data_IF_142333132320
#
_entry.id   IF_142333132320
#
_cell.length_a   1.000
_cell.length_b   1.000
_cell.length_c   1.000
_cell.angle_alpha   90.00
_cell.angle_beta   90.00
_cell.angle_gamma   90.00
#
_symmetry.space_group_name_H-M   'P 1'
#
loop_
_entity.id
_entity.type
_entity.pdbx_description
1 polymer ?
#
# COMPACT_ATOMS: atom_id res chain seq x y z
N UNK A 1 -20.97 -12.02 12.27
CA UNK A 1 -22.16 -12.30 11.37
C UNK A 1 -21.87 -10.90 10.48
N UNK A 2 -21.13 -11.53 9.52
CA UNK A 2 -21.08 -10.24 8.26
C UNK A 2 -21.80 -9.30 7.98
N UNK A 3 -21.93 -7.62 7.89
CA UNK A 3 -22.91 -6.52 7.23
C UNK A 3 -22.61 -7.35 5.77
N UNK A 4 -23.31 -6.91 5.08
CA UNK A 4 -23.98 -7.14 3.84
C UNK A 4 -23.04 -5.96 3.11
N UNK A 5 -22.25 -6.26 1.80
CA UNK A 5 -21.61 -5.14 0.93
C UNK A 5 -22.36 -4.16 0.95
N UNK A 6 -22.36 -2.88 1.09
CA UNK A 6 -22.75 -1.72 0.23
C UNK A 6 -23.05 -2.24 -0.94
N UNK A 7 -24.08 -1.81 -1.67
CA UNK A 7 -24.48 -2.36 -2.84
C UNK A 7 -23.46 -1.79 -4.33
N UNK A 8 -23.25 -3.29 -4.94
CA UNK A 8 -22.54 -2.51 -6.26
C UNK A 8 -22.76 -1.67 -7.15
N UNK A 9 -23.74 -0.81 -6.34
CA UNK A 9 -23.60 0.69 -7.44
C UNK A 9 -23.46 1.61 -6.78
N UNK A 10 -22.08 2.08 -6.40
CA UNK A 10 -21.75 3.34 -5.60
C UNK A 10 -21.76 4.29 -6.51
N UNK A 11 -22.68 5.62 -5.93
CA UNK A 11 -22.03 6.73 -6.69
C UNK A 11 -20.97 7.72 -6.61
N UNK A 12 -20.67 7.16 -5.16
CA UNK A 12 -19.10 8.27 -4.33
C UNK A 12 -19.48 9.62 -5.12
N UNK A 13 -20.80 9.95 -4.70
CA UNK A 13 -21.19 11.58 -4.83
C UNK A 13 -20.95 12.01 -3.44
N UNK A 14 -20.90 11.62 -2.67
CA UNK A 14 -20.60 12.53 -1.20
C UNK A 14 -19.32 12.09 -0.94
N UNK A 15 -17.80 12.77 -0.38
CA UNK A 15 -16.66 12.09 0.03
C UNK A 15 -16.85 12.80 1.54
N UNK A 16 -16.40 12.35 2.53
CA UNK A 16 -15.61 12.18 3.75
C UNK A 16 -14.39 12.76 3.26
N UNK A 17 -13.73 13.94 3.71
CA UNK A 17 -12.58 14.27 3.70
C UNK A 17 -11.59 14.81 4.95
N UNK A 18 -12.44 14.35 6.19
CA UNK A 18 -11.83 14.27 7.67
C UNK A 18 -11.98 12.93 8.26
N UNK A 19 -10.89 13.16 9.17
CA UNK A 19 -11.31 11.38 10.19
C UNK A 19 -12.63 11.37 9.93
N UNK A 20 -12.89 9.73 10.16
CA UNK A 20 -14.31 8.79 10.30
C UNK A 20 -14.52 9.16 11.94
N UNK A 21 -16.29 9.49 11.93
CA UNK A 21 -16.75 9.07 13.35
C UNK A 21 -15.95 8.36 14.40
N UNK A 22 -15.47 6.81 13.78
CA UNK A 22 -14.95 5.89 14.84
C UNK A 22 -13.49 6.93 15.00
N UNK A 23 -12.68 7.74 14.57
CA UNK A 23 -11.23 8.60 14.73
C UNK A 23 -11.26 9.01 16.08
N UNK A 24 -12.48 9.64 16.53
CA UNK A 24 -12.95 10.56 17.46
C UNK A 24 -13.57 9.23 18.66
N UNK A 25 -13.75 8.56 18.54
CA UNK A 25 -14.32 7.66 19.46
C UNK A 25 -12.66 7.09 20.32
N UNK A 26 -11.95 6.82 19.09
CA UNK A 26 -10.94 5.87 20.06
C UNK A 26 -10.12 6.75 20.44
N UNK A 27 -10.04 8.15 20.35
CA UNK A 27 -9.34 8.79 20.73
C UNK A 27 -8.08 9.57 20.12
N UNK A 28 -8.32 9.41 18.76
CA UNK A 28 -7.86 10.21 17.50
C UNK A 28 -7.56 11.55 17.65
N UNK A 29 -6.59 12.52 17.57
CA UNK A 29 -6.69 13.52 17.27
C UNK A 29 -6.11 14.38 16.17
N UNK A 30 -6.98 15.07 16.21
CA UNK A 30 -6.39 15.96 14.22
C UNK A 30 -5.27 16.95 14.54
N UNK A 31 -4.96 16.98 13.82
CA UNK A 31 -3.85 18.42 13.61
C UNK A 31 -4.27 19.69 12.82
N UNK A 32 -4.06 20.28 13.67
CA UNK A 32 -4.60 22.11 13.12
C UNK A 32 -3.75 21.70 11.27
N UNK A 33 -4.47 23.11 11.12
CA UNK A 33 -4.09 23.59 10.08
C UNK A 33 -2.82 24.35 9.88
N UNK A 34 -2.23 24.90 10.92
CA UNK A 34 -1.06 25.35 11.52
C UNK A 34 -0.24 24.59 11.86
N UNK A 35 -0.62 23.57 12.80
CA UNK A 35 0.67 21.82 13.25
C UNK A 35 1.04 21.43 11.53
N UNK A 36 -0.28 21.47 10.80
CA UNK A 36 0.49 20.88 9.33
C UNK A 36 1.05 21.45 8.86
N UNK A 37 0.99 22.84 8.88
CA UNK A 37 2.11 23.81 7.85
C UNK A 37 3.28 24.06 8.41
N UNK A 38 3.35 23.76 9.78
CA UNK A 38 4.73 23.68 10.35
C UNK A 38 5.28 22.77 10.43
N UNK A 39 4.90 21.53 10.39
CA UNK A 39 5.46 19.98 10.10
C UNK A 39 5.83 20.07 8.87
N UNK A 40 5.27 20.70 7.72
CA UNK A 40 5.92 20.80 6.26
C UNK A 40 7.00 21.48 5.81
N UNK A 41 6.89 22.63 7.10
CA UNK A 41 8.45 23.31 7.07
C UNK A 41 7.95 24.17 6.67
N UNK A 42 6.43 25.06 6.63
CA UNK A 42 5.59 26.43 6.07
C UNK A 42 5.87 27.30 7.42
N UNK A 43 6.27 28.24 7.49
CA UNK A 43 6.54 29.47 8.32
C UNK A 43 5.89 30.40 7.97
N UNK A 44 5.11 30.65 6.52
CA UNK A 44 4.45 31.36 6.19
C UNK A 44 3.04 31.41 5.08
N UNK A 45 2.40 31.68 6.26
CA UNK A 45 0.76 31.53 5.94
C UNK A 45 0.38 29.84 6.02
N UNK A 46 -1.02 29.97 6.45
CA UNK A 46 -2.10 28.86 6.58
C UNK A 46 -2.56 28.22 5.40
N UNK A 47 -1.91 27.07 4.69
CA UNK A 47 -2.73 26.39 3.71
C UNK A 47 -3.88 25.60 3.98
N UNK A 48 -5.12 25.53 3.72
CA UNK A 48 -6.31 24.79 4.08
C UNK A 48 -5.59 23.29 2.85
N UNK A 49 -5.37 22.58 3.21
CA UNK A 49 -5.15 21.55 1.40
C UNK A 49 -5.75 20.04 1.84
N UNK A 50 -6.86 20.09 2.96
CA UNK A 50 -7.76 19.04 2.56
C UNK A 50 -8.42 18.80 1.77
N UNK A 51 -8.95 19.44 0.58
CA UNK A 51 -9.39 18.90 -0.83
C UNK A 51 -8.94 18.28 -1.75
N UNK A 52 -7.39 18.63 -1.29
CA UNK A 52 -6.17 17.80 -2.21
C UNK A 52 -5.77 16.51 -1.46
N UNK A 53 -5.10 16.80 -0.50
CA UNK A 53 -4.94 15.93 0.66
C UNK A 53 -5.37 15.53 1.88
N UNK A 54 -6.72 14.91 1.70
CA UNK A 54 -7.71 14.20 2.77
C UNK A 54 -6.97 13.92 3.80
N UNK A 55 -7.57 13.87 5.28
CA UNK A 55 -7.35 13.60 6.45
C UNK A 55 -7.34 12.22 6.42
N UNK A 56 -6.35 11.41 7.17
CA UNK A 56 -6.53 9.89 7.54
C UNK A 56 -7.71 9.73 8.02
N UNK A 57 -8.55 8.48 7.13
CA UNK A 57 -9.69 8.13 7.13
C UNK A 57 -10.21 7.57 8.81
N UNK A 58 -9.15 6.68 9.36
CA UNK A 58 -9.09 5.94 10.38
C UNK A 58 -10.39 5.25 10.79
N UNK A 59 -10.83 4.25 10.05
CA UNK A 59 -12.03 3.18 10.50
C UNK A 59 -11.60 1.94 11.36
N UNK A 60 -12.69 1.25 12.20
CA UNK A 60 -12.17 0.55 12.78
C UNK A 60 -11.30 -1.01 12.30
N UNK A 61 -10.15 -1.28 12.80
CA UNK A 61 -9.30 -2.01 12.83
C UNK A 61 -8.12 -1.21 11.83
N UNK A 62 -8.32 -0.17 11.59
CA UNK A 62 -6.96 0.57 11.10
C UNK A 62 -5.68 0.72 12.07
N UNK A 63 -4.51 0.81 11.44
CA UNK A 63 -3.22 0.57 12.35
C UNK A 63 -3.68 2.46 13.30
N UNK A 64 -4.19 3.16 12.70
CA UNK A 64 -4.44 4.39 13.61
C UNK A 64 -5.71 4.72 14.13
N UNK A 65 -6.99 3.75 14.16
CA UNK A 65 -7.76 3.29 15.05
C UNK A 65 -6.89 2.50 16.52
N UNK A 66 -6.23 1.60 15.88
CA UNK A 66 -5.60 0.46 17.44
C UNK A 66 -4.50 1.56 18.06
N UNK A 67 -3.29 2.55 17.32
CA UNK A 67 -2.37 3.72 17.86
C UNK A 67 -3.10 4.79 17.11
N UNK A 68 -4.09 5.36 17.87
CA UNK A 68 -4.33 6.33 17.54
C UNK A 68 -3.70 8.18 18.05
N UNK A 69 -2.33 7.58 18.76
CA UNK A 69 -1.64 8.21 19.39
C UNK A 69 -0.33 8.58 18.62
N UNK A 70 0.20 7.32 17.65
CA UNK A 70 0.82 7.12 16.70
C UNK A 70 2.08 8.31 16.45
N UNK A 71 3.02 9.11 16.87
CA UNK A 71 3.93 10.26 16.92
C UNK A 71 4.13 10.53 15.13
N UNK A 72 3.74 12.03 14.78
CA UNK A 72 3.76 12.61 13.62
C UNK A 72 5.31 12.83 13.85
N UNK A 73 6.00 12.58 12.65
CA UNK A 73 7.65 13.25 12.01
C UNK A 73 7.55 14.19 11.41
N UNK A 74 7.63 15.34 11.59
CA UNK A 74 7.94 16.54 10.99
C UNK A 74 8.78 16.52 9.53
N UNK A 75 8.99 17.26 8.81
CA UNK A 75 9.95 17.81 8.52
C UNK A 75 11.67 18.20 9.31
N UNK A 76 11.19 18.98 10.45
CA UNK A 76 12.21 19.28 10.95
C UNK A 76 12.66 18.01 11.87
N UNK A 77 11.90 17.12 12.52
CA UNK A 77 12.06 15.88 12.82
C UNK A 77 13.35 15.10 11.77
N UNK A 78 12.80 15.12 10.56
CA UNK A 78 13.26 13.71 10.10
C UNK A 78 14.67 14.66 9.39
N UNK A 79 14.74 15.92 9.43
CA UNK A 79 16.08 16.41 9.46
C UNK A 79 17.27 16.25 10.31
N UNK A 80 16.46 16.17 11.54
CA UNK A 80 17.69 15.94 12.99
C UNK A 80 17.80 14.31 12.61
N UNK A 81 16.95 13.54 12.51
CA UNK A 81 17.59 11.92 12.41
C UNK A 81 18.44 11.90 12.01
N UNK A 82 19.23 11.09 13.49
CA UNK A 82 20.75 10.40 12.90
C UNK A 82 20.76 9.72 12.24
N UNK A 83 19.82 8.51 11.95
CA UNK A 83 19.98 7.04 11.02
C UNK A 83 19.02 7.25 9.71
N UNK A 84 18.83 8.74 9.58
CA UNK A 84 18.62 8.74 8.05
C UNK A 84 19.67 9.22 6.99
N UNK A 85 19.54 8.47 5.71
CA UNK A 85 20.85 8.46 4.66
C UNK A 85 20.71 9.76 4.36
N UNK A 86 21.58 10.39 3.50
CA UNK A 86 21.87 11.76 3.07
C UNK A 86 22.49 10.66 1.93
N UNK A 87 20.96 11.86 0.41
CA UNK A 87 21.55 11.65 -1.02
C UNK A 87 22.86 12.31 -1.20
N UNK A 88 23.77 11.60 -1.74
CA UNK A 88 24.79 12.27 -2.11
C UNK A 88 25.22 11.88 -3.46
N UNK A 89 26.05 12.95 -3.55
CA UNK A 89 25.98 12.59 -5.65
C UNK A 89 26.83 11.19 -6.42
N UNK A 90 27.67 10.67 -5.38
CA UNK A 90 27.70 9.69 -5.35
C UNK A 90 26.98 8.32 -5.36
N UNK A 91 25.72 8.51 -4.38
CA UNK A 91 24.98 7.73 -4.05
C UNK A 91 23.40 7.87 -4.10
N UNK A 92 23.05 8.08 -5.53
CA UNK A 92 21.62 8.56 -6.04
C UNK A 92 20.83 7.07 -6.65
N UNK A 93 21.49 6.41 -6.72
CA UNK A 93 20.87 5.05 -7.36
C UNK A 93 19.86 4.27 -6.43
N UNK A 94 18.83 4.56 -7.25
CA UNK A 94 17.23 2.95 -6.62
C UNK A 94 17.86 1.76 -7.62
N UNK A 95 18.52 0.83 -6.59
CA UNK A 95 18.49 -0.19 -7.29
C UNK A 95 17.22 -1.07 -6.99
N UNK A 96 16.83 -1.74 -8.31
CA UNK A 96 15.28 -2.86 -8.02
C UNK A 96 16.15 -4.13 -8.41
N UNK A 97 15.88 -5.16 -7.62
CA UNK A 97 15.85 -6.35 -7.91
C UNK A 97 14.90 -7.31 -8.80
N UNK A 98 14.85 -7.97 -9.35
CA UNK A 98 14.03 -8.38 -10.01
C UNK A 98 13.61 -10.06 -8.63
N UNK A 99 11.93 -10.29 -8.97
CA UNK A 99 11.68 -11.30 -8.01
C UNK A 99 12.89 -12.55 -8.56
N UNK A 100 13.51 -13.44 -7.68
CA UNK A 100 14.22 -14.40 -7.61
C UNK A 100 13.80 -15.76 -8.73
N UNK A 101 15.07 -15.83 -10.24
CA UNK A 101 14.51 -17.02 -10.70
C UNK A 101 14.50 -18.23 -10.01
N UNK A 102 14.13 -19.25 -10.29
CA UNK A 102 13.59 -20.65 -9.43
C UNK A 102 14.62 -21.84 -10.31
N UNK A 103 15.87 -22.38 -9.53
CA UNK A 103 16.47 -23.11 -10.19
C UNK A 103 16.27 -24.51 -10.09
N UNK A 104 16.35 -25.55 -11.10
CA UNK A 104 15.54 -26.67 -11.43
C UNK A 104 15.51 -27.78 -10.75
N UNK A 105 16.26 -27.92 -9.72
CA UNK A 105 16.47 -28.80 -8.38
C UNK A 105 15.54 -28.11 -7.34
N UNK A 106 14.77 -26.89 -7.28
CA UNK A 106 13.60 -26.57 -6.36
C UNK A 106 12.42 -26.23 -7.29
N UNK A 107 12.13 -26.93 -8.00
CA UNK A 107 11.03 -26.29 -9.24
C UNK A 107 9.69 -26.03 -8.81
N UNK A 108 9.70 -27.10 -7.68
CA UNK A 108 7.87 -26.96 -6.52
C UNK A 108 7.74 -25.86 -6.43
N UNK A 109 8.65 -25.14 -6.11
CA UNK A 109 8.71 -23.71 -5.41
C UNK A 109 7.81 -22.56 -6.63
N UNK A 110 7.37 -23.21 -7.67
CA UNK A 110 6.68 -21.97 -8.57
C UNK A 110 5.06 -22.21 -7.97
N UNK A 111 5.00 -23.27 -7.33
CA UNK A 111 3.34 -23.55 -6.87
C UNK A 111 3.58 -22.60 -5.46
N UNK A 112 4.58 -22.00 -4.75
CA UNK A 112 4.48 -21.26 -3.90
C UNK A 112 4.15 -19.77 -3.63
N UNK A 113 4.07 -18.87 -5.09
CA UNK A 113 4.14 -18.09 -5.12
C UNK A 113 2.61 -18.07 -5.78
N UNK A 114 1.92 -19.16 -5.33
CA UNK A 114 0.10 -18.85 -6.11
C UNK A 114 -0.61 -19.41 -4.57
N UNK A 115 -1.93 -19.04 -5.00
CA UNK A 115 -3.16 -18.83 -3.19
C UNK A 115 -3.10 -20.54 -3.80
N UNK A 116 -3.52 -21.56 -2.46
CA UNK A 116 -3.81 -22.65 -2.62
C UNK A 116 -5.67 -22.62 -2.23
N UNK A 117 -6.14 -22.78 -3.28
CA UNK A 117 -7.56 -23.23 -3.19
C UNK A 117 -8.30 -24.39 -3.31
N UNK A 118 -8.78 -24.64 -1.45
CA UNK A 118 -9.83 -25.88 -1.59
C UNK A 118 -10.97 -25.68 -2.18
N UNK A 119 -11.77 -26.21 -3.74
CA UNK A 119 -12.70 -26.06 -4.16
C UNK A 119 -14.34 -26.21 -3.38
N UNK A 120 -14.77 -25.02 -3.46
CA UNK A 120 -16.45 -24.67 -3.17
C UNK A 120 -16.13 -23.69 -4.37
N UNK A 121 -15.95 -23.64 -5.69
CA UNK A 121 -16.64 -22.42 -6.54
C UNK A 121 -15.89 -22.95 -7.73
N UNK A 122 -16.08 -22.33 -9.06
CA UNK A 122 -15.76 -22.20 -10.34
C UNK A 122 -14.26 -21.73 -10.24
N UNK A 123 -13.70 -22.63 -10.91
CA UNK A 123 -12.04 -22.51 -10.67
C UNK A 123 -11.80 -21.61 -11.18
N UNK A 124 -10.98 -20.18 -10.17
CA UNK A 124 -10.56 -18.51 -10.56
C UNK A 124 -8.68 -18.96 -10.30
N UNK A 125 -8.66 -20.26 -11.05
CA UNK A 125 -7.26 -20.10 -11.42
C UNK A 125 -7.69 -19.56 -13.28
N UNK A 126 -7.25 -18.76 -13.32
CA UNK A 126 -7.83 -17.79 -14.52
C UNK A 126 -5.72 -18.10 -15.07
N UNK A 127 -5.36 -18.92 -15.79
CA UNK A 127 -4.29 -19.22 -16.04
C UNK A 127 -3.37 -17.77 -16.44
N UNK A 128 -4.25 -16.97 -17.20
CA UNK A 128 -3.22 -16.04 -17.77
C UNK A 128 -2.89 -14.64 -16.21
N UNK A 129 -3.04 -14.73 -15.67
CA UNK A 129 -2.61 -12.96 -14.60
C UNK A 129 -0.97 -13.25 -14.14
N UNK A 130 -0.52 -12.61 -15.00
CA UNK A 130 0.88 -12.94 -14.92
C UNK A 130 1.32 -11.93 -13.62
N UNK A 131 2.53 -12.27 -12.54
CA UNK A 131 2.84 -11.98 -11.83
C UNK A 131 3.69 -10.31 -12.18
N UNK A 132 3.40 -9.30 -11.13
CA UNK A 132 3.72 -8.16 -11.46
C UNK A 132 5.71 -7.56 -11.50
N UNK A 133 5.88 -7.38 -13.42
CA UNK A 133 6.78 -7.30 -13.94
C UNK A 133 7.70 -6.30 -12.94
N UNK A 134 8.82 -6.30 -13.13
CA UNK A 134 10.20 -5.44 -12.30
C UNK A 134 9.99 -4.41 -13.19
N UNK A 135 9.67 -4.35 -14.46
CA UNK A 135 9.78 -3.13 -15.33
C UNK A 135 9.33 -2.03 -15.23
N UNK A 136 7.51 -2.28 -14.92
CA UNK A 136 6.81 -1.44 -14.56
C UNK A 136 7.12 -0.92 -13.46
N UNK A 137 7.55 -1.62 -12.33
CA UNK A 137 7.69 -1.07 -11.09
C UNK A 137 8.94 -0.29 -10.52
N UNK A 138 10.05 -0.26 -11.48
CA UNK A 138 11.08 0.64 -11.70
C UNK A 138 10.38 1.89 -12.79
N UNK A 139 9.73 1.92 -13.27
CA UNK A 139 9.37 2.88 -14.34
C UNK A 139 8.61 3.67 -13.43
N UNK A 140 7.47 3.23 -12.77
CA UNK A 140 6.49 3.96 -11.80
C UNK A 140 7.54 4.58 -10.20
N UNK A 141 8.39 3.91 -9.77
CA UNK A 141 9.43 4.20 -8.89
C UNK A 141 10.26 5.38 -9.37
N UNK A 142 10.49 5.52 -10.78
CA UNK A 142 11.57 6.83 -11.42
C UNK A 142 10.70 7.73 -11.33
N UNK A 143 9.28 7.31 -11.68
CA UNK A 143 8.24 8.84 -11.43
C UNK A 143 8.03 8.77 -10.13
N UNK A 144 7.95 7.90 -9.55
CA UNK A 144 7.75 8.50 -7.46
C UNK A 144 8.93 9.51 -7.46
N UNK A 145 9.93 8.55 -7.25
CA UNK A 145 11.21 8.72 -6.78
C UNK A 145 12.21 9.87 -7.60
N UNK A 146 11.25 11.24 -8.05
CA UNK A 146 11.95 12.08 -9.41
C UNK A 146 13.08 12.66 -8.67
N UNK A 147 14.66 12.77 -9.61
CA UNK A 147 15.57 13.21 -8.76
C UNK A 147 16.44 12.20 -8.57
N UNK A 148 15.98 10.98 -8.46
CA UNK A 148 17.03 9.49 -8.22
C UNK A 148 17.28 8.74 -9.70
N UNK A 149 18.38 8.28 -10.14
CA UNK A 149 18.66 7.39 -10.75
C UNK A 149 17.66 5.55 -10.11
N UNK A 150 17.14 5.54 -11.17
CA UNK A 150 16.29 3.69 -11.28
C UNK A 150 17.89 2.70 -11.77
N UNK A 151 18.19 1.53 -11.70
CA UNK A 151 18.61 0.64 -12.31
C UNK A 151 18.28 -0.76 -11.60
N UNK A 152 18.81 -1.86 -12.66
CA UNK A 152 18.09 -3.06 -12.68
C UNK A 152 19.50 -3.84 -11.74
N UNK A 153 19.51 -4.30 -10.61
CA UNK A 153 19.97 -5.13 -10.03
C UNK A 153 21.11 -6.07 -10.53
N UNK A 154 22.06 -6.53 -11.19
CA UNK A 154 22.71 -7.74 -12.26
C UNK A 154 24.02 -8.14 -11.59
N UNK A 155 24.23 -9.14 -12.03
CA UNK A 155 23.46 -10.05 -11.31
C UNK A 155 22.00 -10.67 -10.62
N UNK A 156 20.47 -10.55 -11.23
CA UNK A 156 19.96 -10.97 -9.76
C UNK A 156 19.69 -12.06 -8.96
N UNK A 157 19.03 -12.62 -8.45
CA UNK A 157 18.84 -13.45 -7.25
C UNK A 157 18.22 -14.90 -7.98
N UNK A 158 18.80 -15.92 -7.35
CA UNK A 158 18.21 -17.19 -7.73
C UNK A 158 17.85 -17.81 -6.49
N UNK A 159 16.85 -18.50 -6.26
CA UNK A 159 16.38 -19.19 -5.16
C UNK A 159 16.68 -20.57 -5.93
N UNK A 160 17.56 -21.75 -4.65
CA UNK A 160 18.82 -22.43 -4.87
C UNK A 160 18.04 -23.56 -3.47
N UNK A 161 18.23 -25.28 -3.79
CA UNK A 161 18.01 -26.08 -2.51
C UNK A 161 19.06 -25.58 -1.89
N UNK A 162 18.64 -25.53 -0.08
CA UNK A 162 19.84 -24.87 1.05
C UNK A 162 20.59 -26.78 0.99
N UNK A 163 19.85 -27.47 1.21
CA UNK A 163 20.20 -29.09 1.41
C UNK A 163 20.74 -29.68 0.05
N UNK A 164 21.78 -30.61 0.40
CA UNK A 164 22.28 -32.19 -0.72
C UNK A 164 21.02 -32.57 -0.72
N UNK A 165 20.69 -32.86 -2.04
CA UNK A 165 19.70 -34.11 -2.62
C UNK A 165 20.07 -35.78 -0.96
N UNK A 166 19.36 -35.90 -0.09
CA UNK A 166 19.18 -37.34 0.89
C UNK A 166 18.89 -37.64 0.04
N UNK A 167 19.08 -39.32 -0.01
CA UNK A 167 19.03 -40.15 -1.20
C UNK A 167 17.35 -40.50 -1.15
N UNK A 168 17.16 -40.90 -2.57
CA UNK A 168 15.86 -40.92 -3.20
C UNK A 168 14.53 -41.39 -2.41
N UNK A 169 14.45 -41.41 -0.94
CA UNK A 169 13.49 -42.08 0.32
C UNK A 169 12.45 -40.74 0.98
N UNK A 170 13.38 -39.76 0.71
CA UNK A 170 12.75 -38.80 1.17
C UNK A 170 11.46 -38.21 1.27
N UNK A 171 10.68 -38.27 2.13
CA UNK A 171 9.12 -38.06 1.44
C UNK A 171 8.89 -36.38 0.63
N UNK A 172 8.62 -36.71 -0.52
CA UNK A 172 8.73 -35.60 -1.56
C UNK A 172 7.69 -34.34 -1.29
N UNK A 173 7.02 -34.86 -0.30
CA UNK A 173 5.76 -33.66 0.43
C UNK A 173 6.17 -33.04 1.21
N UNK A 174 7.13 -32.69 2.00
CA UNK A 174 7.89 -31.93 3.42
C UNK A 174 7.92 -30.76 2.62
N UNK A 175 7.38 -29.76 2.90
CA UNK A 175 8.37 -28.34 3.35
C UNK A 175 9.68 -28.47 3.55
N UNK A 176 10.67 -27.60 2.83
CA UNK A 176 11.79 -27.75 3.53
C UNK A 176 11.98 -26.60 4.55
N UNK A 177 12.79 -26.89 5.31
CA UNK A 177 12.53 -25.96 6.68
C UNK A 177 13.73 -24.56 6.25
N UNK A 178 14.88 -24.84 5.13
CA UNK A 178 15.60 -23.77 4.62
C UNK A 178 15.72 -23.78 3.06
N UNK A 179 15.46 -22.93 2.20
CA UNK A 179 15.86 -22.53 0.98
C UNK A 179 17.12 -21.98 0.96
N UNK A 180 18.22 -21.83 -0.34
CA UNK A 180 18.91 -20.76 -0.43
C UNK A 180 18.55 -19.30 -1.54
N UNK A 181 18.84 -18.59 -0.95
CA UNK A 181 18.78 -17.47 -2.29
C UNK A 181 20.35 -17.19 -2.09
N UNK A 182 20.64 -17.02 -4.03
CA UNK A 182 22.19 -17.01 -4.28
C UNK A 182 22.17 -16.13 -5.12
N UNK A 183 23.35 -14.85 -4.99
CA UNK A 183 23.79 -14.08 -6.08
C UNK A 183 25.10 -14.13 -5.95
N UNK A 184 26.58 -13.61 -6.84
CA UNK A 184 27.19 -13.87 -6.85
C UNK A 184 28.04 -14.73 -6.66
N UNK A 185 27.60 -16.04 -5.99
CA UNK A 185 28.65 -17.44 -5.70
C UNK A 185 28.23 -17.21 -4.15
N UNK A 186 27.65 -16.52 -3.58
CA UNK A 186 26.94 -16.13 -2.03
C UNK A 186 25.13 -16.82 -2.23
N UNK A 187 25.50 -17.55 -1.44
CA UNK A 187 24.22 -18.22 -0.48
C UNK A 187 23.61 -18.01 0.77
N UNK A 188 22.47 -17.30 1.07
CA UNK A 188 21.94 -17.23 2.27
C UNK A 188 20.70 -18.20 2.23
N UNK A 189 20.62 -18.60 3.73
CA UNK A 189 19.51 -19.34 4.01
C UNK A 189 18.41 -18.82 4.00
N UNK A 190 17.36 -18.89 3.83
CA UNK A 190 16.17 -18.17 4.28
C UNK A 190 15.67 -19.51 4.29
N UNK A 191 14.61 -19.21 5.72
CA UNK A 191 13.85 -20.08 6.64
C UNK A 191 12.64 -19.80 6.01
N UNK A 192 11.81 -21.13 6.09
CA UNK A 192 10.49 -21.48 5.44
C UNK A 192 9.52 -22.15 6.56
N UNK A 193 8.35 -21.39 6.35
CA UNK A 193 7.09 -22.26 7.36
C UNK A 193 6.10 -22.28 6.74
N UNK A 194 5.03 -23.49 6.71
CA UNK A 194 3.55 -23.47 6.51
C UNK A 194 2.86 -22.18 6.87
N UNK A 195 2.02 -21.36 5.73
CA UNK A 195 1.32 -20.58 5.84
C UNK A 195 -0.02 -20.32 7.06
N UNK A 196 0.01 -20.07 7.75
CA UNK A 196 -0.52 -20.22 9.33
C UNK A 196 -2.15 -19.82 8.51
N UNK A 197 -2.80 -19.49 7.81
CA UNK A 197 -3.92 -19.07 7.42
C UNK A 197 -4.10 -20.09 6.05
N UNK A 198 -3.36 -20.62 5.35
CA UNK A 198 -3.42 -21.86 4.38
C UNK A 198 -3.62 -21.61 2.88
N UNK A 199 -3.57 -20.16 2.65
CA UNK A 199 -3.33 -19.38 1.67
C UNK A 199 -2.79 -19.74 0.47
N UNK A 200 -1.54 -19.62 1.13
CA UNK A 200 -0.30 -19.84 0.55
C UNK A 200 0.66 -21.01 1.49
N UNK A 201 1.13 -21.87 0.24
CA UNK A 201 1.33 -23.26 0.87
C UNK A 201 2.76 -23.32 1.82
N UNK A 202 3.59 -22.03 1.66
CA UNK A 202 4.93 -22.02 1.97
C UNK A 202 4.74 -20.27 2.45
N UNK A 203 5.51 -19.35 3.56
CA UNK A 203 5.56 -18.36 3.86
C UNK A 203 7.36 -18.43 4.16
N UNK A 204 8.03 -17.35 3.34
CA UNK A 204 9.31 -16.95 3.69
C UNK A 204 9.48 -15.83 4.75
N UNK A 205 10.94 -16.04 5.21
CA UNK A 205 11.33 -15.66 6.66
C UNK A 205 11.98 -13.95 5.81
N UNK A 206 11.16 -12.85 6.26
CA UNK A 206 11.43 -11.67 5.35
C UNK A 206 13.18 -11.05 5.72
N UNK A 207 12.81 -11.34 7.41
CA UNK A 207 14.88 -10.89 7.89
C UNK A 207 15.30 -11.79 7.25
N UNK A 208 15.76 -12.86 6.75
CA UNK A 208 16.44 -13.61 6.03
C UNK A 208 16.66 -13.11 4.99
N UNK A 209 16.23 -12.63 4.27
CA UNK A 209 15.44 -11.62 3.00
C UNK A 209 16.60 -10.35 3.01
N UNK A 210 16.35 -9.87 4.23
CA UNK A 210 16.75 -8.48 4.03
C UNK A 210 17.86 -8.69 4.45
N UNK A 211 18.75 -9.42 5.15
CA UNK A 211 20.62 -10.17 5.46
C UNK A 211 21.03 -9.95 4.10
N UNK A 212 19.96 -10.94 2.95
CA UNK A 212 20.57 -10.89 1.28
C UNK A 212 20.75 -9.92 0.66
N UNK A 213 19.68 -8.95 1.02
CA UNK A 213 19.90 -7.75 0.55
C UNK A 213 20.47 -6.69 1.11
N UNK A 214 21.31 -6.63 2.41
CA UNK A 214 22.14 -5.78 2.85
C UNK A 214 23.52 -6.25 2.13
N UNK A 215 23.88 -7.44 1.93
CA UNK A 215 25.17 -7.85 1.69
C UNK A 215 25.12 -7.57 0.04
N UNK A 216 24.17 -7.88 -0.80
CA UNK A 216 23.87 -7.54 -2.23
C UNK A 216 24.07 -5.80 -2.32
N UNK A 217 23.97 -4.87 -1.22
CA UNK A 217 23.92 -3.70 -1.87
C UNK A 217 24.98 -2.84 -2.57
N UNK A 218 25.01 -2.68 -3.74
CA UNK A 218 25.74 -1.66 -4.55
C UNK A 218 25.76 -0.73 -4.04
N UNK A 219 27.38 -0.50 -4.15
CA UNK A 219 28.42 0.60 -3.16
C UNK A 219 27.77 2.18 -3.91
N UNK A 220 26.98 2.41 -4.92
CA UNK A 220 26.82 3.82 -5.44
C UNK A 220 25.62 3.55 -4.98
N UNK A 221 24.39 2.69 -5.04
CA UNK A 221 23.21 2.76 -4.01
C UNK A 221 22.49 3.43 -3.65
N UNK A 222 21.93 4.42 -3.36
CA UNK A 222 20.97 5.01 -2.41
C UNK A 222 20.36 4.01 -1.68
N UNK A 223 19.42 2.91 -2.38
CA UNK A 223 18.71 2.00 -1.84
C UNK A 223 18.65 0.80 -3.20
N UNK A 224 18.12 -0.47 -2.26
CA UNK A 224 17.89 -1.78 -2.57
C UNK A 224 16.34 -2.31 -2.71
N UNK A 225 15.72 -1.78 -3.71
CA UNK A 225 14.62 -3.01 -3.29
C UNK A 225 14.38 -3.97 -4.07
N UNK A 226 14.44 -5.32 -3.31
CA UNK A 226 14.16 -6.62 -3.80
C UNK A 226 12.63 -7.14 -4.00
N UNK A 227 12.23 -7.62 -5.07
CA UNK A 227 10.70 -8.17 -5.42
C UNK A 227 10.47 -9.64 -4.64
N UNK A 228 9.62 -9.69 -4.71
CA UNK A 228 9.52 -11.38 -3.95
C UNK A 228 8.15 -11.26 -4.64
N UNK A 229 8.21 -12.87 -5.02
CA UNK A 229 6.28 -13.54 -5.21
C UNK A 229 5.61 -13.94 -4.46
N UNK A 230 6.59 -14.92 -3.47
CA UNK A 230 6.35 -15.56 -1.93
C UNK A 230 5.54 -15.08 -0.86
N UNK A 231 4.54 -15.74 -0.28
CA UNK A 231 4.26 -15.10 0.92
C UNK A 231 5.55 -14.70 1.69
N UNK A 232 5.11 -13.72 2.96
CA UNK A 232 6.65 -13.46 3.72
C UNK A 232 6.10 -13.62 4.82
N UNK A 233 6.68 -13.26 6.12
CA UNK A 233 6.76 -13.45 7.55
C UNK A 233 8.00 -12.49 8.25
N UNK A 234 7.74 -12.42 9.41
CA UNK A 234 8.98 -10.99 10.13
C UNK A 234 9.20 -12.05 11.47
N UNK A 235 8.67 -12.07 12.03
CA UNK A 235 8.13 -13.37 13.37
C UNK A 235 7.35 -14.64 13.67
N UNK A 236 7.18 -14.94 14.43
CA UNK A 236 6.24 -16.19 14.92
C UNK A 236 4.84 -15.89 15.08
N UNK A 237 4.84 -14.14 15.81
CA UNK A 237 3.55 -13.64 15.63
C UNK A 237 2.81 -13.04 14.54
N UNK A 238 3.27 -12.73 13.59
CA UNK A 238 2.67 -12.28 12.61
C UNK A 238 2.16 -13.75 11.77
N UNK A 239 0.88 -12.84 10.71
CA UNK A 239 0.12 -13.90 10.13
C UNK A 239 0.98 -13.81 8.50
N UNK A 240 1.39 -12.77 8.52
CA UNK A 240 1.71 -12.25 7.22
C UNK A 240 2.58 -11.32 7.11
N UNK A 241 3.49 -10.69 6.14
CA UNK A 241 3.93 -9.15 5.99
C UNK A 241 3.74 -8.98 4.52
N UNK A 242 3.48 -7.87 3.58
CA UNK A 242 3.52 -7.59 2.16
C UNK A 242 5.35 -6.98 1.87
N UNK A 243 5.87 -6.46 2.60
CA UNK A 243 6.72 -5.68 2.62
C UNK A 243 7.56 -5.20 3.81
N UNK A 244 8.85 -5.05 3.82
CA UNK A 244 9.80 -4.40 4.80
C UNK A 244 10.70 -3.32 4.75
N UNK A 245 10.96 -2.05 5.35
CA UNK A 245 12.47 -2.00 4.76
C UNK A 245 13.20 -1.73 6.35
N UNK A 246 14.68 -2.04 5.97
CA UNK A 246 15.54 -1.51 6.97
C UNK A 246 16.33 -0.22 6.78
N UNK A 247 15.50 0.82 6.50
CA UNK A 247 15.76 2.46 6.25
C UNK A 247 17.05 2.77 6.48
N UNK A 248 17.84 2.72 7.82
CA UNK A 248 19.29 2.43 8.38
C UNK A 248 20.26 1.83 7.08
N UNK A 249 20.37 0.61 7.31
CA UNK A 249 20.29 -0.12 6.43
C UNK A 249 19.80 0.09 4.45
N UNK A 250 19.50 1.25 4.17
CA UNK A 250 19.22 0.92 2.54
C UNK A 250 18.46 -0.07 1.98
N UNK A 251 17.68 -0.71 2.48
CA UNK A 251 17.44 -2.01 2.10
C UNK A 251 15.63 -2.22 1.78
N UNK A 252 14.87 -2.74 1.23
CA UNK A 252 13.53 -3.16 1.20
C UNK A 252 13.10 -4.31 0.52
N UNK A 253 12.20 -4.93 0.77
CA UNK A 253 12.16 -5.93 0.30
C UNK A 253 10.44 -5.60 0.41
N UNK A 254 9.74 -5.85 -1.02
CA UNK A 254 8.03 -6.41 -1.37
C UNK A 254 7.86 -7.79 -1.96
N UNK A 255 6.66 -8.47 -1.03
CA UNK A 255 6.04 -9.41 -1.71
C UNK A 255 5.35 -8.85 -2.51
N UNK A 256 5.16 -9.59 -3.94
CA UNK A 256 3.43 -9.28 -4.79
C UNK A 256 2.20 -10.45 -4.08
N UNK A 257 3.22 -11.59 -3.38
CA UNK A 257 1.75 -12.49 -3.38
C UNK A 257 0.01 -11.88 -2.55
N UNK A 258 0.16 -11.56 -1.49
CA UNK A 258 -0.99 -11.06 -1.07
C UNK A 258 -1.59 -9.95 -1.51
N UNK A 259 -1.09 -9.43 -2.77
CA UNK A 259 -1.42 -8.46 -3.69
C UNK A 259 -2.57 -8.95 -4.98
N UNK A 260 -2.35 -10.38 -5.28
CA UNK A 260 -2.89 -10.96 -6.33
C UNK A 260 -4.80 -10.56 -5.93
N UNK A 261 -5.25 -10.44 -6.81
CA UNK A 261 -6.73 -10.23 -6.93
C UNK A 261 -7.66 -11.26 -6.96
N UNK A 262 -6.96 -12.53 -7.48
CA UNK A 262 -7.72 -13.55 -7.67
C UNK A 262 -8.25 -14.22 -6.35
N UNK A 263 -7.87 -13.55 -5.15
CA UNK A 263 -8.17 -13.81 -3.74
C UNK A 263 -8.33 -12.85 -2.66
N UNK A 264 -9.35 -11.72 -3.48
CA UNK A 264 -9.37 -10.60 -2.78
C UNK A 264 -10.64 -10.68 -2.10
N UNK A 265 -11.38 -11.53 -2.34
CA UNK A 265 -13.11 -12.29 -1.35
C UNK A 265 -12.54 -12.80 -0.43
N UNK A 266 -11.59 -13.93 -0.40
CA UNK A 266 -10.80 -14.69 1.09
C UNK A 266 -10.19 -13.54 2.12
N UNK A 267 -9.20 -12.81 1.73
CA UNK A 267 -8.62 -11.40 1.69
C UNK A 267 -9.83 -10.42 3.00
N UNK A 268 -10.79 -10.69 2.48
CA UNK A 268 -12.45 -9.13 2.30
C UNK A 268 -11.60 -7.99 1.88
N UNK A 269 -11.04 -8.13 0.68
CA UNK A 269 -10.13 -6.80 0.48
C UNK A 269 -11.58 -6.54 -1.05
N UNK A 270 -11.93 -5.44 -0.21
CA UNK A 270 -13.10 -4.41 -0.93
C UNK A 270 -12.38 -3.63 -2.20
N UNK A 271 -13.01 -3.67 -3.52
CA UNK A 271 -12.36 -3.39 -4.42
C UNK A 271 -13.21 -1.54 -4.84
N UNK A 272 -14.56 -1.34 -4.83
CA UNK A 272 -15.23 -0.70 -5.07
C UNK A 272 -14.95 0.78 -4.59
N UNK A 273 -14.39 0.61 -3.04
CA UNK A 273 -14.05 1.72 -2.63
C UNK A 273 -12.55 2.01 -1.97
N UNK A 274 -11.80 0.93 -2.75
CA UNK A 274 -10.23 0.80 -2.89
C UNK A 274 -10.19 2.96 -3.13
N UNK A 275 -8.91 3.46 -3.31
CA UNK A 275 -8.39 4.36 -3.40
C UNK A 275 -8.99 5.10 -4.81
N UNK A 276 -8.84 6.22 -4.77
CA UNK A 276 -9.85 7.04 -4.03
C UNK A 276 -11.24 7.14 -3.93
N UNK A 277 -11.89 5.55 -3.92
CA UNK A 277 -13.27 5.88 -3.59
C UNK A 277 -13.57 5.41 -2.17
N UNK A 278 -12.09 5.16 -1.39
CA UNK A 278 -12.32 5.08 0.01
C UNK A 278 -12.72 5.99 0.64
N UNK A 279 -12.85 6.96 -0.01
CA UNK A 279 -13.02 8.33 0.44
C UNK A 279 -14.65 9.02 0.63
N UNK A 280 -15.50 8.07 0.14
CA UNK A 280 -17.23 8.12 -0.16
C UNK A 280 -17.76 7.96 1.37
N UNK A 281 -18.56 8.90 1.47
CA UNK A 281 -19.42 9.17 2.81
C UNK A 281 -19.60 7.72 3.18
N UNK A 282 -20.68 7.71 2.29
CA UNK A 282 -21.51 6.35 2.78
C UNK A 282 -21.15 4.91 3.03
N UNK A 283 -19.93 4.47 2.25
CA UNK A 283 -18.83 3.66 2.64
C UNK A 283 -18.36 4.00 4.08
N UNK A 284 -17.65 4.62 4.37
CA UNK A 284 -16.99 5.09 5.75
C UNK A 284 -18.02 4.96 6.88
N UNK A 285 -19.42 5.57 6.42
CA UNK A 285 -20.29 5.74 7.74
C UNK A 285 -20.83 3.86 7.84
N UNK A 286 -20.92 3.25 6.82
CA UNK A 286 -21.38 2.02 7.20
C UNK A 286 -20.27 1.06 7.77
N UNK A 287 -18.55 1.59 6.88
CA UNK A 287 -17.89 0.72 8.17
C UNK A 287 -17.53 1.05 9.56
N UNK A 288 -18.15 2.24 9.98
CA UNK A 288 -18.62 2.37 11.52
C UNK A 288 -19.22 2.36 11.90
N UNK A 289 -20.69 2.06 11.36
CA UNK A 289 -21.92 1.32 12.04
C UNK A 289 -21.76 -0.12 12.16
N UNK A 290 -21.47 -0.54 11.26
CA UNK A 290 -20.83 -1.81 11.08
C UNK A 290 -19.87 -2.81 12.57
N UNK A 291 -19.02 -1.87 12.93
CA UNK A 291 -18.66 -2.12 14.02
C UNK A 291 -18.75 -1.94 15.55
N UNK A 292 -19.98 -0.85 15.32
CA UNK A 292 -20.71 -0.77 16.48
C UNK A 292 -21.87 -1.53 16.70
N UNK A 293 -22.42 -2.59 15.92
CA UNK A 293 -23.33 -3.58 16.25
C UNK A 293 -22.43 -4.65 16.35
N UNK A 294 -21.26 -4.90 15.86
CA UNK A 294 -20.77 -6.32 16.65
C UNK A 294 -19.99 -6.34 18.43
N UNK A 295 -19.91 -5.14 18.58
CA UNK A 295 -19.82 -4.90 20.10
C UNK A 295 -20.71 -4.89 21.55
N UNK A 296 -22.19 -5.30 20.51
CA UNK A 296 -23.27 -5.06 22.05
C UNK A 296 -23.45 -6.73 22.47
N UNK A 297 -22.71 -7.17 23.03
CA UNK A 297 -23.45 -7.71 24.18
C UNK A 297 -25.13 -8.27 23.97
N UNK A 298 -25.44 -9.44 24.00
CA UNK A 298 -26.85 -10.21 23.82
C UNK A 298 -27.59 -9.59 25.51
N UNK A 299 -28.19 -9.09 25.43
CA UNK A 299 -29.26 -8.71 26.30
C UNK A 299 -30.42 -8.96 26.22
N UNK A 300 -30.91 -9.90 26.93
CA UNK A 300 -32.54 -10.59 26.86
C UNK A 300 -33.40 -10.13 26.34
N UNK A 301 -33.98 -10.19 25.27
CA UNK A 301 -35.43 -9.52 24.56
C UNK A 301 -36.69 -9.52 25.79
N UNK A 302 -36.54 -7.92 25.68
CA UNK A 302 -38.36 -7.85 26.13
C UNK A 302 -39.13 -7.10 25.04
N UNK A 303 -40.73 -8.13 24.77
CA UNK A 303 -40.39 -7.93 23.37
C UNK A 303 -42.21 -6.52 24.07
N UNK A 304 -41.95 -5.11 22.95
CA UNK A 304 -42.93 -4.06 23.43
C UNK A 304 -43.12 -3.41 22.16
N UNK A 305 -43.98 -3.72 21.25
CA UNK A 305 -44.83 -3.28 20.63
C UNK A 305 -44.30 -1.54 20.32
N UNK A 306 -43.80 -1.31 19.60
CA UNK A 306 -43.73 0.06 18.55
C UNK A 306 -43.64 0.63 17.34
N UNK A 307 -45.27 1.61 17.67
CA UNK A 307 -45.40 2.18 16.43
C UNK A 307 -44.78 3.02 15.87
N UNK A 308 -44.98 2.80 14.41
CA UNK A 308 -44.53 3.78 13.22
C UNK A 308 -44.40 5.33 13.79
N UNK A 309 -43.43 5.88 14.23
CA UNK A 309 -42.87 6.72 14.25
C UNK A 309 -41.91 7.53 13.21
N UNK A 310 -42.76 8.30 12.66
CA UNK A 310 -41.54 8.78 11.22
C UNK A 310 -40.29 9.75 12.09
N UNK A 311 -39.03 8.96 12.20
CA UNK A 311 -37.91 10.01 12.97
C UNK A 311 -37.11 10.73 11.71
N UNK A 312 -37.82 12.21 12.39
CA UNK A 312 -37.22 13.66 11.61
C UNK A 312 -35.64 13.40 11.59
N UNK A 313 -34.96 12.96 10.64
CA UNK A 313 -33.60 13.16 9.97
C UNK A 313 -33.30 14.05 9.92
N UNK A 314 -32.53 14.62 11.37
CA UNK A 314 -31.47 16.29 11.15
C UNK A 314 -30.66 15.82 10.29
N UNK A 315 -30.76 15.07 9.04
CA UNK A 315 -29.82 15.74 8.16
C UNK A 315 -28.99 16.55 8.43
N UNK A 316 -27.55 16.72 9.20
CA UNK A 316 -26.46 17.77 8.85
C UNK A 316 -26.64 18.06 7.32
N UNK A 317 -27.02 19.03 6.73
CA UNK A 317 -26.86 19.17 5.52
C UNK A 317 -25.74 19.35 4.91
N UNK A 318 -25.22 19.11 3.53
CA UNK A 318 -24.07 19.32 3.29
C UNK A 318 -23.44 20.53 3.09
N UNK A 319 -22.23 20.57 3.95
CA UNK A 319 -21.97 21.64 3.88
C UNK A 319 -21.14 22.30 2.41
N UNK A 320 -21.94 22.86 2.12
CA UNK A 320 -22.01 23.37 0.29
C UNK A 320 -20.35 24.16 0.07
N UNK A 321 -19.60 24.27 0.79
CA UNK A 321 -18.70 25.04 1.01
C UNK A 321 -17.12 24.48 -0.19
N UNK A 322 -17.09 22.77 0.09
CA UNK A 322 -16.07 22.15 -0.74
C UNK A 322 -16.11 22.09 -2.33
N UNK A 323 -15.40 23.48 -2.76
CA UNK A 323 -14.81 23.27 -4.10
C UNK A 323 -13.84 22.24 -4.28
N UNK A 324 -14.31 21.56 -5.49
CA UNK A 324 -14.16 20.34 -6.12
C UNK A 324 -12.37 20.25 -6.31
N UNK A 325 -11.94 19.67 -5.37
CA UNK A 325 -10.06 19.27 -5.22
C UNK A 325 -10.07 18.68 -5.56
N UNK A 326 -8.20 18.13 -6.09
CA UNK A 326 -7.53 16.99 -6.55
C UNK A 326 -8.28 15.56 -6.13
N UNK A 327 -9.05 15.41 -4.63
CA UNK A 327 -9.32 14.07 -4.63
C UNK A 327 -10.92 13.69 -5.68
N UNK A 328 -11.35 15.14 -5.92
CA UNK A 328 -13.09 14.83 -6.50
C UNK A 328 -12.25 14.41 -7.83
N UNK A 329 -11.64 15.20 -8.56
CA UNK A 329 -10.86 14.81 -9.61
C UNK A 329 -10.73 13.30 -9.78
N UNK A 330 -10.01 12.78 -9.08
CA UNK A 330 -9.25 11.47 -8.68
C UNK A 330 -11.04 10.46 -8.74
N UNK A 331 -11.35 10.39 -7.81
CA UNK A 331 -12.84 9.66 -7.67
C UNK A 331 -13.39 9.73 -8.63
N UNK A 332 -13.59 11.17 -9.58
CA UNK A 332 -14.26 10.84 -10.77
C UNK A 332 -13.46 10.08 -11.96
N UNK A 333 -12.73 10.28 -12.05
CA UNK A 333 -11.48 9.38 -13.30
C UNK A 333 -11.63 7.79 -12.50
N UNK A 334 -12.07 7.63 -11.28
CA UNK A 334 -12.20 6.01 -11.15
C UNK A 334 -13.57 5.66 -10.90
N UNK A 335 -14.44 6.53 -10.81
CA UNK A 335 -16.02 6.23 -11.19
C UNK A 335 -16.22 6.09 -12.67
N UNK A 336 -15.55 6.87 -13.58
CA UNK A 336 -15.93 6.76 -15.00
C UNK A 336 -15.54 5.53 -15.94
N UNK A 337 -14.42 4.74 -14.78
CA UNK A 337 -14.01 3.09 -15.14
C UNK A 337 -15.03 1.93 -15.05
N UNK A 338 -15.01 1.06 -15.51
CA UNK A 338 -15.89 -0.42 -15.30
C UNK A 338 -15.93 -1.00 -13.70
N UNK A 339 -16.73 -0.95 -13.07
CA UNK A 339 -17.05 -1.39 -11.77
C UNK A 339 -15.61 -2.17 -11.38
N UNK A 340 -15.15 -1.90 -10.42
CA UNK A 340 -14.09 -2.59 -9.92
C UNK A 340 -14.07 -4.14 -9.33
N UNK A 341 -15.46 -4.47 -9.06
CA UNK A 341 -15.69 -5.56 -8.69
C UNK A 341 -16.17 -6.90 -9.66
N UNK A 342 -16.43 -5.90 -11.40
CA UNK A 342 -17.11 -6.57 -12.32
C UNK A 342 -15.54 -6.36 -13.50
N UNK A 343 -14.34 -6.09 -12.58
CA UNK A 343 -12.69 -6.70 -13.18
C UNK A 343 -12.96 -8.13 -13.16
N UNK A 344 -12.85 -8.78 -14.50
CA UNK A 344 -12.67 -10.38 -14.87
C UNK A 344 -11.88 -10.53 -15.57
N UNK A 345 -11.18 -9.68 -16.83
CA UNK A 345 -10.44 -9.94 -17.69
C UNK A 345 -8.60 -10.17 -16.88
N UNK A 346 -7.92 -11.00 -17.21
CA UNK A 346 -6.77 -11.15 -16.51
C UNK A 346 -5.96 -10.26 -17.03
N UNK A 347 -5.86 -9.30 -17.91
CA UNK A 347 -5.08 -8.18 -18.34
C UNK A 347 -5.41 -7.25 -17.16
N UNK A 348 -6.47 -6.69 -16.78
CA UNK A 348 -7.27 -6.23 -15.67
C UNK A 348 -6.97 -6.47 -14.18
N UNK A 349 -6.82 -7.74 -14.36
CA UNK A 349 -6.15 -7.89 -12.78
C UNK A 349 -4.75 -8.16 -12.76
N UNK A 350 -3.92 -8.25 -13.54
CA UNK A 350 -2.78 -8.01 -13.66
C UNK A 350 -2.18 -6.21 -13.36
N UNK A 351 -2.99 -5.68 -14.29
CA UNK A 351 -2.97 -4.41 -13.96
C UNK A 351 -3.10 -3.72 -12.38
N UNK A 352 -3.94 -4.60 -12.47
CA UNK A 352 -4.71 -3.92 -10.33
C UNK A 352 -3.49 -4.39 -9.47
N UNK A 353 -3.20 -5.88 -9.53
CA UNK A 353 -2.09 -6.54 -8.79
C UNK A 353 -1.00 -5.48 -9.24
N UNK A 354 -0.38 -5.25 -9.94
CA UNK A 354 0.79 -4.10 -10.56
C UNK A 354 0.84 -3.11 -9.61
N UNK A 355 -0.63 -2.35 -10.01
CA UNK A 355 -1.02 -1.14 -9.01
C UNK A 355 -0.64 -0.81 -7.88
N UNK A 356 -0.97 -2.28 -6.85
CA UNK A 356 -0.81 -2.37 -5.57
C UNK A 356 0.66 -2.63 -5.37
N UNK A 357 1.59 -3.19 -5.92
CA UNK A 357 2.74 -3.67 -5.56
C UNK A 357 3.77 -2.30 -5.66
N UNK A 358 3.25 -1.16 -6.49
CA UNK A 358 4.05 0.15 -6.82
C UNK A 358 3.61 0.99 -5.50
N UNK A 359 2.17 0.94 -4.79
CA UNK A 359 2.01 1.48 -3.64
C UNK A 359 3.28 1.25 -2.80
N UNK A 360 3.03 -0.41 -2.01
CA UNK A 360 3.77 -0.86 -1.50
C UNK A 360 5.53 -0.52 -1.58
N UNK A 361 5.82 -0.94 -2.71
CA UNK A 361 7.14 -0.87 -3.38
C UNK A 361 7.56 0.69 -2.81
N UNK A 362 6.57 1.60 -3.07
CA UNK A 362 6.43 3.31 -3.05
C UNK A 362 6.90 3.48 -1.13
N UNK A 363 5.65 2.54 -0.93
CA UNK A 363 6.05 2.91 0.73
C UNK A 363 7.49 2.39 1.38
N UNK A 364 8.20 1.27 1.35
CA UNK A 364 8.95 0.79 1.93
C UNK A 364 10.25 1.09 1.44
N UNK A 365 9.95 1.93 -0.02
CA UNK A 365 11.44 2.71 -0.17
C UNK A 365 11.61 3.91 0.40
N UNK A 366 10.44 4.78 0.44
CA UNK A 366 10.15 5.71 1.36
C UNK A 366 10.85 5.39 2.88
N UNK A 367 10.95 4.72 3.97
CA UNK A 367 11.88 4.23 4.60
C UNK A 367 13.04 3.78 4.63
N UNK A 368 13.59 3.83 3.20
CA UNK A 368 14.87 4.10 3.06
C UNK A 368 15.08 5.82 3.23
N UNK A 369 14.46 6.75 2.90
CA UNK A 369 14.30 8.37 3.01
C UNK A 369 14.24 8.74 4.06
N UNK A 370 14.15 7.69 5.24
CA UNK A 370 13.96 8.01 6.48
C UNK A 370 12.72 8.57 6.91
N UNK A 371 11.60 8.00 6.00
CA UNK A 371 10.01 8.37 6.08
C UNK A 371 9.31 7.52 7.12
N UNK A 372 9.30 7.97 8.16
CA UNK A 372 8.63 7.06 8.85
C UNK A 372 7.10 7.01 8.54
N UNK A 373 6.00 6.19 9.16
CA UNK A 373 4.61 6.35 9.35
C UNK A 373 4.06 7.80 9.18
N UNK A 374 3.06 8.07 7.97
CA UNK A 374 2.16 9.10 8.26
C UNK A 374 1.16 9.80 9.24
N UNK A 375 0.75 10.30 9.91
CA UNK A 375 -0.50 10.72 10.99
C UNK A 375 -1.15 11.85 10.14
N UNK A 376 -0.67 12.88 9.41
CA UNK A 376 -0.96 13.97 8.94
C UNK A 376 -2.26 14.10 7.67
N UNK A 377 -1.85 13.51 6.87
CA UNK A 377 -2.86 13.06 5.82
C UNK A 377 -2.98 11.91 5.15
N UNK A 378 -3.79 11.57 4.64
CA UNK A 378 -4.21 10.56 3.33
C UNK A 378 -2.70 10.16 2.71
N UNK A 379 -1.85 9.34 2.84
CA UNK A 379 -0.60 9.38 2.56
C UNK A 379 -0.45 7.83 1.91
N UNK A 380 0.79 8.04 1.22
CA UNK A 380 1.46 6.47 0.78
C UNK A 380 1.87 5.97 1.93
N UNK A 381 2.41 6.51 3.03
CA UNK A 381 3.48 6.18 3.84
C UNK A 381 2.69 6.08 5.37
N UNK A 382 1.06 5.96 5.48
CA UNK A 382 0.50 5.52 6.23
C UNK A 382 0.90 4.28 6.61
N UNK A 383 0.80 3.56 7.98
CA UNK A 383 1.05 2.17 8.19
C UNK A 383 -0.50 1.72 8.16
N UNK A 384 -0.18 0.68 7.54
CA UNK A 384 -1.58 -0.49 7.66
C UNK A 384 -1.50 -1.66 8.24
N UNK A 385 -2.67 -2.40 9.08
CA UNK A 385 -2.99 -3.20 10.00
C UNK A 385 -3.57 -5.02 9.25
N UNK A 386 -4.09 -4.00 7.48
CA UNK A 386 -4.40 -5.09 6.86
C UNK A 386 -3.92 -4.92 5.54
N UNK A 387 -4.40 -5.93 4.71
CA UNK A 387 -4.83 -5.66 3.31
C UNK A 387 -6.44 -4.72 3.31
N UNK A 388 -7.33 -5.12 3.69
CA UNK A 388 -8.37 -4.06 3.74
C UNK A 388 -8.01 -2.46 3.92
N UNK A 389 -7.34 -2.62 4.57
CA UNK A 389 -6.98 -0.75 4.62
C UNK A 389 -5.43 -0.31 3.83
N UNK A 390 -4.93 -1.35 3.48
CA UNK A 390 -3.79 -0.84 2.43
C UNK A 390 -4.27 -0.43 1.00
N UNK A 391 -5.35 -0.98 0.55
CA UNK A 391 -6.29 -0.72 -1.05
C UNK A 391 -6.65 0.82 -0.95
N UNK A 392 -7.26 0.86 0.35
CA UNK A 392 -7.64 2.45 0.64
C UNK A 392 -6.71 3.65 0.78
N UNK A 393 -4.88 3.54 1.08
CA UNK A 393 -4.45 3.98 1.10
C UNK A 393 -3.63 4.94 -0.21
N UNK A 394 -3.15 6.11 -0.10
CA UNK A 394 -3.11 7.00 -1.60
C UNK A 394 -2.15 6.71 -2.13
N UNK A 395 -1.49 6.29 -3.21
CA UNK A 395 -0.38 6.11 -4.24
C UNK A 395 0.09 7.35 -4.38
N UNK A 396 0.29 8.39 -3.11
CA UNK A 396 1.11 9.64 -2.94
C UNK A 396 1.73 10.20 -1.80
N UNK A 397 2.58 11.11 -1.83
CA UNK A 397 3.00 11.75 -0.75
C UNK A 397 2.51 13.51 -0.34
N UNK A 398 2.06 13.32 1.20
CA UNK A 398 0.68 14.26 1.36
C UNK A 398 2.15 15.15 1.33
N UNK A 399 2.07 16.88 1.94
CA UNK A 399 2.57 17.60 1.71
C UNK A 399 3.88 18.24 2.86
N UNK A 400 3.55 16.80 4.02
CA UNK A 400 4.51 16.68 4.86
C UNK A 400 5.87 16.06 4.67
N UNK A 401 5.05 14.72 3.98
CA UNK A 401 6.58 13.78 3.57
C UNK A 401 6.68 14.22 2.37
N UNK A 402 6.18 14.78 1.46
CA UNK A 402 6.46 15.51 -0.16
C UNK A 402 7.67 16.50 0.33
N UNK A 403 7.44 17.10 1.26
CA UNK A 403 8.45 18.44 1.69
C UNK A 403 10.34 17.16 1.95
N UNK A 404 9.68 16.12 3.05
CA UNK A 404 11.14 15.38 3.12
C UNK A 404 11.70 14.85 1.74
N UNK A 405 10.87 14.15 0.99
CA UNK A 405 11.56 13.73 -0.25
C UNK A 405 12.04 14.80 -1.30
N UNK A 406 10.91 15.62 -1.08
CA UNK A 406 11.73 17.04 -2.38
C UNK A 406 13.17 17.49 -1.74
N UNK A 407 13.31 17.63 -0.17
CA UNK A 407 14.63 18.08 0.26
C UNK A 407 15.79 16.94 0.06
N UNK A 408 15.46 15.75 0.04
CA UNK A 408 16.04 14.58 -0.18
C UNK A 408 16.68 14.93 -1.76
N UNK A 409 15.61 14.81 -2.70
CA UNK A 409 16.23 14.49 -4.17
C UNK A 409 16.33 15.72 -5.05
N UNK A 410 15.64 16.80 -4.32
CA UNK A 410 15.71 17.90 -5.11
C UNK A 410 14.91 18.35 -6.10
N UNK A 411 13.96 16.99 -6.16
CA UNK A 411 13.25 17.73 -7.47
C UNK A 411 11.60 18.30 -6.96
N UNK A 412 11.59 19.55 -7.72
CA UNK A 412 10.43 20.59 -7.31
C UNK A 412 8.64 19.45 -7.50
N UNK A 413 7.78 19.97 -6.67
CA UNK A 413 6.26 19.48 -6.90
C UNK A 413 6.22 19.23 -8.55
N UNK A 414 6.58 20.11 -9.14
CA UNK A 414 5.94 20.43 -10.60
C UNK A 414 6.74 18.94 -11.08
N UNK A 415 8.08 19.30 -11.13
CA UNK A 415 8.56 17.89 -11.40
C UNK A 415 8.41 16.55 -11.51
N UNK A 416 7.86 16.31 -9.91
CA UNK A 416 7.52 15.13 -9.36
C UNK A 416 6.22 14.91 -9.86
N UNK A 417 4.91 15.93 -9.80
CA UNK A 417 3.55 15.92 -10.57
C UNK A 417 3.59 15.80 -11.40
N UNK A 418 4.69 15.80 -12.35
CA UNK A 418 4.42 15.94 -14.01
C UNK A 418 5.30 14.31 -14.57
N UNK A 419 6.39 13.86 -13.51
CA UNK A 419 6.28 12.54 -14.11
C UNK A 419 5.65 11.57 -13.72
N UNK A 420 4.68 11.81 -12.58
CA UNK A 420 3.88 10.46 -12.10
C UNK A 420 2.81 10.46 -13.69
N UNK A 421 2.55 12.04 -13.76
CA UNK A 421 1.37 12.38 -14.74
C UNK A 421 1.73 11.35 -16.10
N UNK A 422 2.92 11.55 -16.53
CA UNK A 422 3.29 10.82 -17.87
C UNK A 422 3.22 9.19 -17.95
N UNK A 423 4.06 8.91 -16.27
CA UNK A 423 3.58 7.40 -16.31
C UNK A 423 2.11 6.37 -16.32
N UNK A 424 1.32 7.94 -15.76
CA UNK A 424 -0.10 7.11 -15.15
C UNK A 424 -1.00 7.21 -16.35
N UNK A 425 -0.74 8.21 -17.23
CA UNK A 425 -1.69 8.21 -18.83
C UNK A 425 -1.35 6.99 -19.82
N UNK A 426 0.01 6.49 -19.69
CA UNK A 426 0.13 5.68 -20.66
C UNK A 426 -0.81 4.54 -19.69
N UNK A 427 -1.63 4.35 -18.60
CA UNK A 427 -1.73 3.34 -17.82
C UNK A 427 -3.33 3.74 -17.20
N UNK A 428 -4.01 4.64 -18.01
CA UNK A 428 -5.19 5.07 -17.50
C UNK A 428 -6.40 4.11 -17.93
N UNK A 429 -6.37 2.87 -17.99
CA UNK A 429 -7.50 1.93 -17.64
C UNK A 429 -7.26 1.04 -16.26
N UNK A 430 -6.20 1.43 -15.49
CA UNK A 430 -6.18 1.04 -14.51
C UNK A 430 -6.43 1.87 -13.18
N UNK A 431 -8.09 1.55 -12.41
CA UNK A 431 -8.45 2.55 -11.52
C UNK A 431 -7.47 3.56 -11.09
N UNK A 432 -6.48 2.81 -10.29
CA UNK A 432 -5.75 3.47 -9.65
C UNK A 432 -4.63 4.62 -10.26
N UNK A 433 -4.21 3.71 -11.57
CA UNK A 433 -2.96 4.91 -12.25
C UNK A 433 -4.15 5.98 -13.06
N UNK A 434 -5.57 5.57 -13.13
CA UNK A 434 -6.25 6.71 -14.14
C UNK A 434 -6.86 7.99 -12.74
N UNK A 435 -6.94 7.43 -11.63
CA UNK A 435 -7.08 8.57 -10.39
C UNK A 435 -6.56 9.11 -10.00
N UNK A 436 -4.82 8.83 -10.10
CA UNK A 436 -3.57 9.37 -9.56
C UNK A 436 -2.80 10.54 -10.86
N UNK A 437 -3.49 9.61 -12.06
CA UNK A 437 -3.42 10.94 -13.01
C UNK A 437 -4.05 12.20 -13.14
N UNK A 438 -5.35 11.90 -12.84
CA UNK A 438 -6.65 13.03 -12.67
C UNK A 438 -6.20 13.67 -11.34
N UNK A 439 -5.69 12.71 -10.58
CA UNK A 439 -5.55 13.68 -9.02
C UNK A 439 -4.42 14.71 -9.22
N UNK A 440 -3.25 14.48 -9.91
CA UNK A 440 -1.61 14.81 -10.05
C UNK A 440 -1.85 16.25 -10.71
N UNK A 441 -2.63 15.76 -11.86
CA UNK A 441 -3.39 16.84 -13.16
C UNK A 441 -3.89 18.24 -12.45
N UNK A 442 -5.18 17.94 -11.56
CA UNK A 442 -5.51 18.85 -10.92
C UNK A 442 -4.62 19.20 -10.04
N UNK A 443 -3.84 18.81 -9.11
CA UNK A 443 -2.79 19.66 -8.51
C UNK A 443 -1.66 20.28 -9.34
N UNK A 444 -1.67 19.97 -10.22
CA UNK A 444 -0.79 20.86 -11.00
C UNK A 444 -1.44 22.34 -11.47
N UNK A 445 -2.80 22.40 -11.75
CA UNK A 445 -3.41 23.10 -12.18
C UNK A 445 -3.59 24.09 -10.74
N UNK A 446 -3.58 23.63 -9.29
CA UNK A 446 -3.62 24.30 -8.41
C UNK A 446 -2.10 25.28 -7.59
N UNK A 447 -1.32 24.98 -8.49
CA UNK A 447 0.27 24.91 -7.85
C UNK A 447 0.07 26.19 -9.14
N UNK A 448 -0.39 26.14 -10.39
CA UNK A 448 0.14 27.12 -11.42
C UNK A 448 -0.83 28.91 -10.81
N UNK A 449 -1.98 27.95 -9.95
CA UNK A 449 -2.67 29.27 -10.03
C UNK A 449 -2.49 29.89 -8.33
N UNK A 450 -1.32 29.34 -7.72
CA UNK A 450 -0.49 30.01 -6.48
C UNK A 450 0.10 30.44 -6.76
N UNK A 451 1.27 30.55 -8.01
CA UNK A 451 1.85 31.62 -8.78
C UNK A 451 1.45 32.63 -9.72
N UNK A 452 0.69 32.65 -9.80
CA UNK A 452 -0.72 33.87 -10.19
C UNK A 452 -0.78 34.89 -8.95
#
# INVERSE_FOLDING_TARGET
MASAPLGDNCSHSSLLLKPSDHAYKVGYKEYTAKQLSNAAGNSKGVTELTASFPRPLVLPSDDLSEDPRYPGQSLRSWIREPHRNEVASGRNVIYVASPPTISRDIKMMDWWALPEYKNQGPNITDPGAEMPGADVIEAFLGAFYTGMKIARLSPGFSFVSWEKPVSSKANRQSIPRYIGLRRKGEVVGIRTRPSPDGIFQVQFNLNDILDAAISALPADAYALLLLIHQDLYEDEEDDFCCGRAYGGSRVAVVSSARYNPSFDEVQRVERVHAWPASHCEIYINSACESAGATNKRPSKKRRTETTIAKADSKSSSPSSNDRPGPIHAAVEAHHVLPQTNTISTAKSLNDLWTARVCRTASHELGHCFGLDHCVYYACVMQSTASMAEDVRQPPYLCPVDFAKLQRATGATEAEHYAALAEFCDARGTTHMFAALSAWVKARLLELERRKL
#
